data_IF_637012444170
#
_entry.id   IF_637012444170
#
_cell.length_a   1.000
_cell.length_b   1.000
_cell.length_c   1.000
_cell.angle_alpha   90.00
_cell.angle_beta   90.00
_cell.angle_gamma   90.00
#
_symmetry.space_group_name_H-M   'P 1'
#
loop_
_entity.id
_entity.type
_entity.pdbx_description
1 polymer ?
#
# COMPACT_ATOMS: atom_id res chain seq x y z
N UNK A 1 4.56 17.08 10.05
CA UNK A 1 5.00 15.56 10.27
C UNK A 1 4.00 14.86 10.91
N UNK A 2 3.46 13.78 9.82
CA UNK A 2 2.40 13.21 9.83
C UNK A 2 2.57 11.98 10.68
N UNK A 3 1.68 11.19 11.30
CA UNK A 3 1.85 9.60 11.79
C UNK A 3 1.53 8.59 10.81
N UNK A 4 2.46 7.95 9.92
CA UNK A 4 2.92 6.93 9.28
C UNK A 4 3.09 5.57 9.66
N UNK A 5 2.10 4.70 9.01
CA UNK A 5 1.60 3.12 9.75
C UNK A 5 1.95 2.82 8.32
N UNK A 6 3.06 1.54 8.94
CA UNK A 6 3.11 0.60 8.11
C UNK A 6 2.87 -0.96 7.99
N UNK A 7 2.67 -1.37 6.88
CA UNK A 7 2.48 -3.27 7.62
C UNK A 7 3.10 -3.72 5.80
N UNK A 8 3.39 -5.23 5.85
CA UNK A 8 4.17 -5.40 5.05
C UNK A 8 3.99 -7.25 5.22
N UNK A 9 3.92 -7.77 4.37
CA UNK A 9 3.65 -9.30 4.27
C UNK A 9 4.77 -10.01 3.03
N UNK A 10 5.76 -10.62 3.29
CA UNK A 10 6.53 -11.32 2.39
C UNK A 10 8.00 -11.19 3.27
N UNK A 11 8.75 -11.41 2.17
CA UNK A 11 10.39 -10.84 2.51
C UNK A 11 10.87 -10.10 1.46
N UNK A 12 12.08 -9.54 1.58
CA UNK A 12 12.40 -8.54 1.16
C UNK A 12 14.31 -8.70 1.10
N UNK A 13 14.85 -9.61 0.53
CA UNK A 13 16.07 -9.44 0.68
C UNK A 13 17.05 -9.03 0.69
N UNK A 14 16.57 -7.40 -0.11
CA UNK A 14 17.41 -6.56 -0.43
C UNK A 14 17.79 -5.36 1.04
N UNK A 15 16.57 -5.77 1.88
CA UNK A 15 16.65 -5.49 3.65
C UNK A 15 17.26 -5.90 4.53
N UNK A 16 17.48 -7.12 3.84
CA UNK A 16 18.25 -8.62 4.86
C UNK A 16 19.83 -7.79 5.32
N UNK A 17 20.05 -8.18 6.40
CA UNK A 17 21.54 -8.54 6.89
C UNK A 17 22.65 -7.26 7.25
N UNK A 18 23.66 -7.37 7.70
CA UNK A 18 24.38 -5.72 8.34
C UNK A 18 23.92 -4.92 7.16
N UNK A 19 23.89 -4.62 5.62
CA UNK A 19 23.43 -3.32 5.21
C UNK A 19 22.18 -2.90 5.49
N UNK A 20 21.45 -3.45 5.78
CA UNK A 20 19.92 -3.56 6.00
C UNK A 20 19.87 -1.70 6.35
N UNK A 21 20.55 -1.77 7.12
CA UNK A 21 19.97 0.00 8.11
C UNK A 21 20.96 0.87 7.41
N UNK A 22 22.01 0.45 6.91
CA UNK A 22 22.86 1.13 5.52
C UNK A 22 22.10 1.92 4.71
N UNK A 23 21.19 1.02 3.75
CA UNK A 23 20.52 1.03 2.86
C UNK A 23 18.87 1.94 3.34
N UNK A 24 18.44 1.98 4.58
CA UNK A 24 17.35 2.53 5.04
C UNK A 24 18.01 4.11 5.77
N UNK A 25 19.48 4.06 5.67
CA UNK A 25 19.50 5.84 6.11
C UNK A 25 20.36 6.14 4.87
N UNK A 26 20.64 5.46 3.81
CA UNK A 26 21.69 6.12 2.79
C UNK A 26 21.31 7.16 1.85
N UNK A 27 20.56 8.06 2.53
CA UNK A 27 20.11 9.52 2.33
C UNK A 27 20.21 10.62 3.04
N UNK A 28 20.66 11.90 2.87
CA UNK A 28 21.37 12.88 3.37
C UNK A 28 20.34 13.73 4.49
N UNK A 29 19.15 13.20 4.46
CA UNK A 29 18.65 13.64 5.45
C UNK A 29 17.43 12.57 6.25
N UNK A 30 18.02 11.46 7.07
CA UNK A 30 18.08 10.38 7.77
C UNK A 30 17.43 10.39 9.04
N UNK A 31 16.14 10.44 9.65
CA UNK A 31 15.66 10.74 10.82
C UNK A 31 14.98 9.48 10.99
N UNK A 32 14.32 8.83 10.12
CA UNK A 32 13.89 7.30 11.07
C UNK A 32 15.04 6.27 10.81
N UNK A 33 15.42 5.62 11.95
CA UNK A 33 16.44 4.51 11.84
C UNK A 33 15.31 3.22 12.77
N UNK A 34 15.88 2.15 11.80
CA UNK A 34 15.06 0.99 12.45
C UNK A 34 15.43 0.29 13.59
N UNK A 35 14.79 0.46 14.99
CA UNK A 35 14.83 -0.36 16.11
C UNK A 35 15.34 -1.71 16.01
N UNK A 36 14.61 -2.41 15.24
CA UNK A 36 14.65 -3.86 15.47
C UNK A 36 15.49 -4.61 14.05
N UNK A 37 15.47 -5.29 13.86
CA UNK A 37 16.20 -5.97 12.71
C UNK A 37 15.28 -6.63 11.31
N UNK A 38 14.35 -6.61 11.12
CA UNK A 38 13.79 -6.81 10.07
C UNK A 38 13.41 -6.46 8.98
N UNK A 39 13.61 -6.81 7.69
CA UNK A 39 13.58 -6.18 6.63
C UNK A 39 12.27 -5.50 6.38
N UNK A 40 10.92 -5.57 7.27
CA UNK A 40 9.89 -4.91 7.12
C UNK A 40 10.12 -3.52 7.51
N UNK A 41 10.99 -3.34 8.76
CA UNK A 41 11.15 -1.82 9.02
C UNK A 41 12.74 -1.00 8.34
N UNK A 42 13.57 -2.05 8.42
CA UNK A 42 14.25 -1.23 7.53
C UNK A 42 13.57 -0.45 5.92
N UNK A 43 13.00 -1.60 5.29
CA UNK A 43 12.71 -1.18 4.15
C UNK A 43 11.65 0.00 4.52
N UNK A 44 10.65 0.11 5.69
CA UNK A 44 10.07 1.48 6.08
C UNK A 44 10.41 2.44 6.20
N UNK A 45 11.43 2.26 7.45
CA UNK A 45 12.79 3.90 7.39
C UNK A 45 13.36 4.46 6.12
N UNK A 46 13.66 3.63 5.30
CA UNK A 46 14.12 3.75 3.72
C UNK A 46 12.92 4.45 3.04
N UNK A 47 11.51 4.08 2.93
CA UNK A 47 10.78 4.75 2.52
C UNK A 47 10.51 6.24 3.17
N UNK A 48 10.55 6.09 4.47
CA UNK A 48 10.08 6.94 5.35
C UNK A 48 11.52 8.09 4.58
N UNK A 49 12.63 7.95 5.01
CA UNK A 49 13.91 8.57 4.69
C UNK A 49 13.96 9.38 3.27
N UNK A 50 13.31 8.86 2.68
CA UNK A 50 13.62 8.95 1.13
C UNK A 50 12.73 9.57 0.62
N UNK A 51 11.34 9.78 1.23
CA UNK A 51 10.09 10.69 1.17
C UNK A 51 10.57 12.19 1.89
N UNK A 52 11.05 11.99 2.92
CA UNK A 52 11.89 13.14 3.61
C UNK A 52 13.24 13.93 2.95
N UNK A 53 13.07 13.63 2.44
CA UNK A 53 14.50 14.25 1.63
C UNK A 53 14.40 14.42 0.08
N UNK A 54 13.02 13.87 -0.32
CA UNK A 54 12.21 14.39 -1.98
C UNK A 54 11.46 15.27 -1.81
N UNK A 55 11.08 15.63 -0.45
CA UNK A 55 9.84 16.41 0.16
C UNK A 55 10.19 17.36 1.40
N UNK A 56 11.53 18.09 1.09
CA UNK A 56 12.02 18.45 2.71
C UNK A 56 11.01 19.33 3.02
N UNK A 57 10.47 20.56 2.71
CA UNK A 57 9.36 21.71 2.40
C UNK A 57 7.95 22.04 2.61
N UNK A 58 7.94 21.31 0.74
CA UNK A 58 6.03 20.68 0.92
C UNK A 58 5.63 20.18 1.12
N UNK A 59 4.43 19.93 1.34
CA UNK A 59 3.53 18.55 0.87
C UNK A 59 3.66 18.16 -1.24
N UNK A 60 3.66 16.88 -0.77
CA UNK A 60 4.05 16.53 -2.42
C UNK A 60 2.68 16.00 -2.77
N UNK A 61 1.90 16.41 -4.02
CA UNK A 61 0.57 16.13 -5.00
C UNK A 61 0.99 14.37 -4.48
N UNK A 62 -0.44 14.02 -4.60
CA UNK A 62 -0.63 12.42 -4.57
C UNK A 62 0.32 11.85 -5.81
N UNK A 63 -0.14 12.30 -6.75
CA UNK A 63 0.78 11.77 -7.97
C UNK A 63 2.63 12.11 -8.03
N UNK A 64 3.25 12.70 -7.34
CA UNK A 64 4.45 13.33 -6.84
C UNK A 64 4.77 11.78 -5.66
N UNK A 65 4.23 11.53 -4.70
CA UNK A 65 4.15 10.77 -3.99
C UNK A 65 4.00 9.60 -4.30
N UNK A 66 3.07 9.34 -5.24
CA UNK A 66 2.74 8.04 -5.88
C UNK A 66 3.83 7.54 -6.99
N UNK A 67 4.28 8.18 -7.54
CA UNK A 67 5.83 8.25 -8.22
C UNK A 67 6.76 7.59 -7.66
N UNK A 68 7.14 8.40 -6.32
CA UNK A 68 8.24 8.15 -5.40
C UNK A 68 7.99 7.19 -4.38
N UNK A 69 6.99 6.59 -4.46
CA UNK A 69 6.97 5.02 -3.43
C UNK A 69 6.85 4.22 -4.70
N UNK A 70 6.63 4.49 -5.72
CA UNK A 70 6.56 3.36 -6.44
C UNK A 70 8.28 3.30 -7.07
N UNK A 71 8.98 4.12 -7.54
CA UNK A 71 10.42 3.98 -7.19
C UNK A 71 11.38 3.65 -6.57
N UNK A 72 10.85 3.71 -5.03
CA UNK A 72 11.71 3.61 -4.28
C UNK A 72 10.95 1.76 -4.19
N UNK A 73 9.72 1.27 -3.92
CA UNK A 73 9.12 -0.06 -4.85
C UNK A 73 10.24 -1.16 -5.09
N UNK A 74 10.26 -0.24 -6.86
CA UNK A 74 11.07 -0.81 -7.66
C UNK A 74 12.91 -0.84 -7.41
N UNK A 75 13.12 -0.59 -6.96
CA UNK A 75 14.93 0.08 -6.57
C UNK A 75 14.72 -1.09 -5.21
N UNK A 76 14.08 -1.02 -4.43
CA UNK A 76 13.71 -2.11 -3.34
C UNK A 76 14.11 -3.56 -3.59
N UNK A 77 13.00 -3.78 -5.17
CA UNK A 77 13.22 -5.50 -6.02
C UNK A 77 13.98 -5.35 -7.22
N UNK A 78 15.04 -4.84 -7.11
CA UNK A 78 15.82 -4.42 -7.84
C UNK A 78 16.60 -5.75 -8.09
N UNK A 79 16.76 -6.77 -9.44
CA UNK A 79 17.60 -8.12 -9.20
C UNK A 79 17.01 -8.64 -8.34
N UNK A 80 15.59 -8.56 -7.71
CA UNK A 80 14.64 -9.56 -7.11
C UNK A 80 14.27 -10.90 -8.22
N UNK A 81 14.47 -11.68 -7.51
CA UNK A 81 13.81 -13.10 -7.62
C UNK A 81 12.94 -13.57 -7.33
N UNK A 82 12.21 -14.94 -8.12
CA UNK A 82 10.54 -15.21 -7.97
C UNK A 82 10.40 -15.08 -6.13
N UNK A 83 11.64 -15.42 -5.56
CA UNK A 83 11.17 -15.75 -4.07
C UNK A 83 10.93 -14.40 -3.28
N UNK A 84 11.23 -13.01 -3.62
CA UNK A 84 10.70 -12.04 -3.21
C UNK A 84 9.56 -12.16 -3.11
N UNK A 85 8.85 -11.64 -2.29
CA UNK A 85 7.36 -11.30 -2.17
C UNK A 85 7.59 -9.17 -1.10
N UNK A 86 7.29 -8.69 -2.06
CA UNK A 86 6.64 -7.05 -1.14
C UNK A 86 5.51 -6.80 -1.41
N UNK A 87 4.15 -7.17 -0.29
CA UNK A 87 3.23 -7.05 -0.48
C UNK A 87 3.24 -5.91 0.76
N UNK A 88 2.79 -4.46 0.73
CA UNK A 88 2.71 -3.65 1.74
C UNK A 88 1.41 -2.62 1.91
N UNK A 89 1.19 -1.98 2.91
CA UNK A 89 0.27 -1.08 3.04
C UNK A 89 1.13 0.19 3.70
N UNK A 90 0.70 0.79 3.34
CA UNK A 90 1.62 2.20 3.85
C UNK A 90 0.56 3.60 4.18
N UNK A 91 0.06 4.26 4.92
CA UNK A 91 -1.04 5.19 5.26
C UNK A 91 -0.33 6.55 6.15
N UNK A 92 -1.07 7.58 5.91
CA UNK A 92 -0.90 8.37 7.21
C UNK A 92 -1.96 8.75 7.89
N UNK A 93 -3.09 8.03 7.32
CA UNK A 93 -4.38 8.02 7.73
C UNK A 93 -5.21 9.45 6.82
N UNK A 94 -5.16 10.27 5.95
CA UNK A 94 -5.96 10.36 5.47
C UNK A 94 -5.84 9.46 3.70
N UNK A 95 -4.77 9.15 3.25
CA UNK A 95 -4.71 7.93 2.08
C UNK A 95 -3.87 6.87 2.35
N UNK A 96 -4.13 5.29 1.60
CA UNK A 96 -3.36 4.86 1.65
C UNK A 96 -2.78 3.85 0.83
N UNK A 97 -1.45 3.80 0.73
CA UNK A 97 -0.96 3.06 -0.35
C UNK A 97 -1.09 1.53 -0.53
N UNK A 98 -1.02 0.83 -1.49
CA UNK A 98 -1.04 -0.52 -1.91
C UNK A 98 -0.42 -0.84 -3.04
N UNK A 99 1.19 -1.67 -2.53
CA UNK A 99 2.06 -2.06 -3.14
C UNK A 99 2.00 -4.09 -3.05
N UNK A 100 1.98 -4.32 -4.31
CA UNK A 100 2.18 -5.71 -4.62
C UNK A 100 3.04 -6.09 -5.64
N UNK A 101 3.88 -7.13 -4.93
CA UNK A 101 5.24 -7.59 -5.58
C UNK A 101 5.16 -8.83 -5.24
N UNK A 102 4.48 -9.42 -6.06
CA UNK A 102 3.64 -11.41 -5.63
C UNK A 102 4.71 -11.81 -5.72
N UNK A 103 5.51 -12.42 -5.29
CA UNK A 103 6.67 -13.99 -5.45
C UNK A 103 6.06 -15.34 -4.55
N UNK A 104 7.00 -16.26 -4.81
CA UNK A 104 6.45 -17.46 -4.32
C UNK A 104 7.76 -18.32 -3.65
N UNK A 105 6.79 -18.55 -2.61
CA UNK A 105 7.61 -19.55 -1.53
C UNK A 105 8.11 -20.94 -1.80
N UNK A 106 9.24 -21.54 -1.89
CA UNK A 106 9.46 -22.56 -2.65
C UNK A 106 9.24 -23.41 -1.71
N UNK A 107 8.12 -24.54 -3.32
CA UNK A 107 7.36 -25.37 -2.75
C UNK A 107 5.96 -25.06 -2.29
N UNK A 108 5.86 -23.93 -1.82
CA UNK A 108 4.30 -23.20 -2.18
C UNK A 108 3.48 -23.17 -3.34
N UNK A 109 2.13 -23.85 -3.22
CA UNK A 109 0.81 -23.26 -4.59
C UNK A 109 0.13 -21.91 -4.21
N UNK A 110 0.32 -21.53 -2.94
CA UNK A 110 -0.42 -20.56 -2.55
C UNK A 110 0.26 -19.25 -3.22
N UNK A 111 -0.97 -18.47 -3.70
CA UNK A 111 -0.69 -17.13 -4.03
C UNK A 111 -0.22 -16.35 -2.93
N UNK A 112 0.97 -15.24 -3.47
CA UNK A 112 1.41 -14.32 -2.02
C UNK A 112 1.11 -12.83 -2.64
N UNK A 113 -0.20 -12.32 -3.77
CA UNK A 113 -0.11 -11.31 -3.70
C UNK A 113 -1.07 -10.16 -2.99
N UNK A 114 -1.71 -9.09 -3.50
CA UNK A 114 -2.33 -8.71 -3.12
C UNK A 114 -4.04 -8.72 -3.89
N UNK A 115 -5.30 -8.94 -2.93
CA UNK A 115 -6.71 -8.35 -4.12
C UNK A 115 -7.23 -7.30 -3.12
N UNK A 116 -7.72 -6.62 -3.49
CA UNK A 116 -8.87 -5.29 -3.16
C UNK A 116 -9.96 -5.45 -3.66
N UNK A 117 -11.47 -4.91 -2.85
CA UNK A 117 -12.60 -4.68 -3.42
C UNK A 117 -12.78 -3.23 -3.11
N UNK A 118 -13.93 -2.57 -3.73
CA UNK A 118 -14.75 -1.54 -3.08
C UNK A 118 -16.69 -1.81 -3.05
N UNK A 119 -16.37 -1.46 -1.81
CA UNK A 119 -17.97 -1.72 -1.75
C UNK A 119 -18.60 0.00 -1.55
N UNK A 120 -19.80 0.14 -2.05
CA UNK A 120 -20.32 1.04 -2.45
C UNK A 120 -22.27 1.38 -2.15
N UNK A 121 -22.57 1.66 -2.10
CA UNK A 121 -24.30 1.77 -2.08
C UNK A 121 -24.45 0.99 -3.84
N UNK A 122 -25.40 0.53 -3.72
CA UNK A 122 -26.41 -0.25 -2.73
C UNK A 122 -25.82 -1.49 -1.95
N UNK A 123 -25.54 -1.14 -0.43
CA UNK A 123 -24.22 -2.52 0.17
C UNK A 123 -25.14 -3.65 0.38
N UNK A 124 -24.08 -4.40 -0.50
CA UNK A 124 -24.86 -5.99 -0.75
C UNK A 124 -24.74 -6.71 0.66
N UNK A 125 -25.21 -7.52 0.85
CA UNK A 125 -24.82 -8.53 2.27
C UNK A 125 -23.51 -9.31 1.61
N UNK A 126 -22.52 -9.74 2.36
CA UNK A 126 -21.11 -10.09 2.13
C UNK A 126 -20.95 -11.95 2.61
N UNK A 127 -20.93 -12.64 2.19
CA UNK A 127 -20.68 -13.82 2.82
C UNK A 127 -19.02 -14.47 3.01
N UNK A 128 -18.45 -14.28 3.92
CA UNK A 128 -17.57 -14.59 4.01
C UNK A 128 -16.82 -16.49 3.81
N UNK A 129 -15.23 -16.08 3.22
CA UNK A 129 -14.85 -17.21 2.67
C UNK A 129 -14.84 -18.40 3.69
N UNK A 130 -14.36 -18.24 4.73
CA UNK A 130 -13.73 -19.18 5.96
C UNK A 130 -14.42 -19.57 6.72
N UNK A 131 -15.87 -18.87 6.74
CA UNK A 131 -16.54 -19.50 7.56
C UNK A 131 -18.21 -19.06 7.59
N UNK A 132 -18.99 -19.72 7.62
CA UNK A 132 -20.56 -19.60 7.57
C UNK A 132 -21.49 -18.16 8.07
N UNK A 133 -20.47 -17.11 8.09
CA UNK A 133 -20.97 -15.78 8.71
C UNK A 133 -21.23 -14.51 7.55
N UNK A 134 -22.39 -14.31 7.72
CA UNK A 134 -22.70 -13.10 6.62
C UNK A 134 -22.32 -11.62 7.89
N UNK A 135 -21.94 -10.80 7.06
CA UNK A 135 -21.86 -9.62 7.95
C UNK A 135 -22.76 -8.81 6.65
N UNK A 136 -23.09 -7.83 7.59
CA UNK A 136 -25.18 -7.18 6.56
C UNK A 136 -24.11 -5.43 7.22
N UNK A 137 -23.61 -5.24 5.86
CA UNK A 137 -23.17 -3.68 6.09
C UNK A 137 -24.47 -2.21 5.77
N UNK A 138 -25.47 -2.70 5.54
CA UNK A 138 -26.46 -2.07 5.02
C UNK A 138 -26.92 -1.41 6.02
N UNK A 139 -26.98 -1.99 7.29
CA UNK A 139 -27.49 -1.05 8.68
C UNK A 139 -26.05 0.12 9.37
N UNK A 140 -25.71 0.62 8.63
CA UNK A 140 -24.50 1.00 9.37
C UNK A 140 -23.79 2.03 8.09
N UNK A 141 -24.18 2.28 7.00
CA UNK A 141 -23.67 2.98 5.65
C UNK A 141 -24.66 4.16 5.35
N UNK A 142 -24.07 5.35 4.93
CA UNK A 142 -24.96 6.57 4.30
C UNK A 142 -24.85 6.14 2.29
N UNK A 143 -25.82 6.91 1.71
CA UNK A 143 -25.70 6.24 0.21
C UNK A 143 -24.44 7.05 -0.60
N UNK A 144 -23.61 7.83 0.44
CA UNK A 144 -22.41 7.88 -0.32
C UNK A 144 -21.05 7.16 0.35
N UNK A 145 -21.01 6.28 0.94
CA UNK A 145 -19.90 5.92 1.59
C UNK A 145 -19.46 4.84 0.58
N UNK A 146 -18.13 4.70 0.61
CA UNK A 146 -17.17 4.03 0.09
C UNK A 146 -16.44 3.16 1.16
N UNK A 147 -16.27 2.06 0.88
CA UNK A 147 -15.29 1.49 1.43
C UNK A 147 -14.35 0.23 0.96
N UNK A 148 -12.83 0.39 0.49
CA UNK A 148 -12.08 -0.12 0.32
C UNK A 148 -11.52 -1.09 1.37
N UNK A 149 -11.58 -2.65 0.65
CA UNK A 149 -11.17 -3.35 1.54
C UNK A 149 -10.33 -4.22 0.58
N UNK A 150 -8.78 -4.38 1.66
CA UNK A 150 -7.81 -4.89 0.59
C UNK A 150 -7.24 -6.06 1.87
N UNK A 151 -7.06 -7.29 0.89
CA UNK A 151 -6.95 -8.67 1.23
C UNK A 151 -5.73 -9.32 0.79
N UNK A 152 -4.90 -10.58 1.73
CA UNK A 152 -4.17 -11.42 0.46
C UNK A 152 -4.91 -12.45 -0.21
N UNK A 153 -5.85 -12.82 0.00
CA UNK A 153 -6.86 -13.26 -0.67
C UNK A 153 -8.11 -12.56 -0.53
N UNK A 154 -9.34 -12.96 -1.51
CA UNK A 154 -10.60 -12.67 -1.57
C UNK A 154 -11.20 -13.65 -0.11
N UNK A 155 -11.70 -12.58 0.43
CA UNK A 155 -12.67 -12.58 1.77
C UNK A 155 -14.18 -13.31 1.65
N UNK A 156 -14.43 -12.97 0.55
CA UNK A 156 -15.75 -13.24 0.14
C UNK A 156 -16.24 -13.79 -1.14
N UNK A 157 -17.32 -14.82 -1.49
CA UNK A 157 -17.43 -15.89 -2.35
C UNK A 157 -18.20 -15.19 -3.38
N UNK A 158 -18.91 -14.06 -3.22
CA UNK A 158 -20.15 -13.77 -3.56
C UNK A 158 -19.84 -11.59 -3.90
N UNK A 159 -18.30 -11.47 -4.34
CA UNK A 159 -18.12 -9.89 -4.44
C UNK A 159 -17.16 -10.27 -5.55
N UNK A 160 -16.94 -9.00 -6.35
CA UNK A 160 -16.19 -9.66 -7.16
C UNK A 160 -14.52 -8.39 -6.65
N UNK A 161 -13.46 -9.35 -6.57
CA UNK A 161 -12.54 -8.91 -5.86
C UNK A 161 -11.65 -8.58 -6.95
N UNK A 162 -10.90 -7.68 -6.97
CA UNK A 162 -9.67 -7.16 -8.13
C UNK A 162 -8.35 -7.71 -7.66
N UNK A 163 -7.74 -8.26 -8.16
CA UNK A 163 -6.33 -9.05 -7.89
C UNK A 163 -5.21 -8.22 -8.52
N UNK A 164 -4.53 -7.79 -7.86
CA UNK A 164 -3.07 -6.87 -8.19
C UNK A 164 -2.14 -7.46 -8.64
N UNK A 165 -1.75 -7.22 -9.81
CA UNK A 165 -0.17 -7.75 -10.18
C UNK A 165 1.23 -7.43 -9.65
N UNK A 166 2.05 -8.49 -10.21
CA UNK A 166 3.25 -8.24 -9.67
C UNK A 166 3.44 -6.77 -10.12
N UNK A 167 4.26 -5.62 -9.18
CA UNK A 167 4.70 -4.54 -9.48
C UNK A 167 3.64 -3.05 -9.58
N UNK A 168 2.72 -4.03 -9.29
CA UNK A 168 1.46 -2.82 -8.88
C UNK A 168 1.27 -1.77 -7.99
N UNK A 169 0.97 -0.57 -7.77
CA UNK A 169 1.15 0.17 -6.82
C UNK A 169 -0.62 1.02 -7.07
N UNK A 170 -1.21 1.00 -5.86
CA UNK A 170 -2.07 1.77 -5.84
C UNK A 170 -2.54 2.89 -4.33
N UNK A 171 -2.99 4.13 -4.82
CA UNK A 171 -3.49 4.84 -3.70
C UNK A 171 -5.19 4.44 -3.52
N UNK A 172 -5.26 4.54 -2.35
CA UNK A 172 -6.85 4.59 -1.98
C UNK A 172 -7.04 5.56 -1.24
N UNK A 173 -8.13 6.67 -1.87
CA UNK A 173 -8.42 7.63 -0.63
C UNK A 173 -10.28 7.96 -0.78
N UNK A 174 -10.86 8.12 0.47
CA UNK A 174 -11.80 7.94 0.22
C UNK A 174 -12.62 6.77 0.02
N UNK A 175 -11.80 5.91 -0.12
CA UNK A 175 -12.26 4.60 -0.79
C UNK A 175 -12.10 3.87 -1.74
N UNK A 176 -11.55 5.02 -2.74
CA UNK A 176 -11.41 4.96 -4.30
C UNK A 176 -10.02 4.49 -4.40
N UNK A 177 -10.10 3.25 -5.82
CA UNK A 177 -8.25 2.92 -5.67
C UNK A 177 -7.80 4.18 -6.96
N UNK A 178 -6.68 4.22 -7.20
CA UNK A 178 -5.58 4.89 -8.02
C UNK A 178 -4.59 4.42 -8.31
N UNK A 179 -4.10 3.99 -9.72
CA UNK A 179 -2.89 3.18 -9.86
C UNK A 179 -2.46 4.11 -11.53
N UNK A 180 -3.13 4.59 -12.31
CA UNK A 180 -3.00 5.14 -13.72
C UNK A 180 -3.51 6.65 -13.83
N UNK A 181 -2.61 7.02 -15.09
CA UNK A 181 -3.30 8.61 -15.64
C UNK A 181 -4.39 8.84 -15.75
N UNK A 182 -5.09 7.88 -15.97
CA UNK A 182 -7.22 7.52 -16.32
C UNK A 182 -7.62 8.00 -14.76
N UNK A 183 -6.98 7.15 -14.07
CA UNK A 183 -7.46 7.16 -12.74
C UNK A 183 -7.12 8.57 -12.23
N UNK A 184 -6.24 9.13 -12.56
CA UNK A 184 -5.34 10.33 -12.18
C UNK A 184 -6.40 12.28 -12.56
N UNK A 185 -6.73 11.58 -13.57
CA UNK A 185 -7.72 12.50 -14.54
C UNK A 185 -8.78 12.53 -13.57
N UNK A 186 -10.03 11.50 -13.20
CA UNK A 186 -11.00 11.59 -12.51
C UNK A 186 -10.77 12.11 -11.33
N UNK A 187 -9.26 11.59 -10.73
CA UNK A 187 -9.12 12.15 -9.40
C UNK A 187 -9.07 13.66 -9.43
N UNK A 188 -8.72 14.46 -10.33
CA UNK A 188 -8.62 15.94 -10.09
C UNK A 188 -10.20 16.59 -10.82
N UNK A 189 -11.08 16.10 -11.33
CA UNK A 189 -11.86 15.93 -12.03
C UNK A 189 -13.35 16.13 -10.95
N UNK A 190 -12.78 15.49 -9.89
CA UNK A 190 -14.32 14.57 -8.86
C UNK A 190 -13.47 16.21 -7.56
N UNK A 191 -12.99 16.82 -7.61
CA UNK A 191 -12.60 17.52 -6.80
C UNK A 191 -12.22 16.80 -4.97
N UNK A 192 -11.46 15.62 -5.70
CA UNK A 192 -10.76 14.96 -4.40
C UNK A 192 -9.53 15.71 -3.38
N UNK A 193 -9.87 16.00 -2.23
CA UNK A 193 -9.06 17.09 -1.52
C UNK A 193 -7.48 16.41 -1.89
N UNK A 194 -6.40 17.29 -2.05
CA UNK A 194 -5.15 17.26 -1.51
C UNK A 194 -5.17 18.16 -0.41
N UNK A 195 -4.81 17.63 0.25
CA UNK A 195 -4.22 17.63 1.79
C UNK A 195 -3.30 18.76 1.99
N UNK A 196 -3.13 19.64 1.80
CA UNK A 196 -2.17 20.16 1.74
C UNK A 196 -1.18 21.04 2.57
N UNK A 197 -1.72 20.55 4.32
CA UNK A 197 -1.58 21.50 5.10
C UNK A 197 -0.10 21.37 5.78
N UNK A 198 0.23 19.50 5.78
CA UNK A 198 1.17 19.00 6.53
C UNK A 198 2.71 18.92 5.84
N UNK A 199 3.77 18.98 6.31
CA UNK A 199 5.19 17.89 5.52
C UNK A 199 4.98 16.89 6.40
N UNK A 200 5.54 15.85 5.43
CA UNK A 200 6.06 14.20 5.53
C UNK A 200 7.18 14.22 6.64
#
# INVERSE_FOLDING_TARGET
>A
GRYWTFAHNGDIPYFKGEQAKTRAQAVGRSSNIPVGDTDSESFFCYLLNNLAEAFPEEQPSHRQLYSKVLELTRAAVAGANDLTILNFLLTNGDFMFAGCWSGSRPGSRVFNGLHYLVRQPPFAQASLSDCDYTIDFSTVTNPEDRVAVIATAPLTRDECWCQMQRGELYVFQDGRPFSNGEDWAMYAEQGIREYTDFCI
#
